data_IF_841731217978
#
_entry.id   IF_841731217978
#
_cell.length_a   1.000
_cell.length_b   1.000
_cell.length_c   1.000
_cell.angle_alpha   90.00
_cell.angle_beta   90.00
_cell.angle_gamma   90.00
#
_symmetry.space_group_name_H-M   'P 1'
#
loop_
_entity.id
_entity.type
_entity.pdbx_description
1 polymer ?
#
# COMPACT_ATOMS: atom_id res chain seq x y z
N UNK A 1 -15.71 -14.88 -16.35
CA UNK A 1 -14.01 -15.09 -16.44
C UNK A 1 -13.50 -14.29 -14.96
N UNK A 2 -13.57 -14.95 -14.16
CA UNK A 2 -13.37 -14.32 -12.28
C UNK A 2 -11.73 -15.67 -11.74
N UNK A 3 -11.18 -15.51 -12.90
CA UNK A 3 -10.03 -16.41 -12.30
C UNK A 3 -8.87 -15.28 -11.45
N UNK A 4 -8.51 -16.06 -10.54
CA UNK A 4 -7.49 -15.82 -9.47
C UNK A 4 -6.36 -15.73 -10.41
N UNK A 5 -5.81 -14.79 -10.22
CA UNK A 5 -4.47 -14.45 -10.89
C UNK A 5 -3.25 -13.83 -9.78
N UNK A 6 -1.93 -14.30 -10.93
CA UNK A 6 -0.84 -13.22 -9.66
C UNK A 6 0.03 -12.66 -10.67
N UNK A 7 0.92 -11.86 -10.18
CA UNK A 7 1.89 -10.98 -11.45
C UNK A 7 3.17 -10.44 -10.00
N UNK A 8 4.21 -10.68 -11.02
CA UNK A 8 5.39 -10.48 -10.49
C UNK A 8 6.40 -9.80 -11.21
N UNK A 9 7.05 -8.87 -10.87
CA UNK A 9 8.24 -8.38 -11.21
C UNK A 9 9.55 -8.38 -10.36
N UNK A 10 11.21 -9.08 -11.25
CA UNK A 10 11.77 -8.99 -10.19
C UNK A 10 12.74 -7.98 -11.29
N UNK A 11 13.61 -7.33 -10.35
CA UNK A 11 14.83 -6.06 -10.21
C UNK A 11 16.03 -6.54 -9.74
N UNK A 12 16.99 -6.34 -10.65
CA UNK A 12 18.52 -6.67 -10.72
C UNK A 12 18.78 -5.23 -9.33
N UNK A 13 19.08 -5.17 -8.17
CA UNK A 13 19.52 -3.76 -7.11
C UNK A 13 20.82 -3.36 -7.74
N UNK A 14 21.69 -4.09 -8.24
CA UNK A 14 23.14 -3.33 -9.02
C UNK A 14 22.98 -2.64 -10.22
N UNK A 15 21.97 -2.77 -10.91
CA UNK A 15 21.62 -1.82 -12.34
C UNK A 15 20.65 -1.18 -12.83
N UNK A 16 19.56 -1.65 -12.18
CA UNK A 16 18.15 -0.98 -11.83
C UNK A 16 17.46 -2.13 -13.12
N UNK A 17 17.88 -3.09 -13.64
CA UNK A 17 17.18 -3.68 -14.77
C UNK A 17 15.86 -4.55 -14.20
N UNK A 18 15.30 -4.75 -15.19
CA UNK A 18 13.73 -5.92 -14.40
C UNK A 18 14.71 -6.93 -15.48
N UNK A 19 14.86 -8.12 -14.31
CA UNK A 19 15.39 -9.59 -14.46
C UNK A 19 13.90 -10.64 -15.00
N UNK A 20 13.06 -10.28 -14.79
CA UNK A 20 11.90 -11.35 -14.74
C UNK A 20 10.60 -10.39 -14.48
N UNK A 21 9.60 -10.80 -15.31
CA UNK A 21 7.87 -10.11 -15.08
C UNK A 21 7.38 -11.12 -15.57
N UNK A 22 6.15 -11.32 -14.81
CA UNK A 22 5.26 -12.09 -14.56
C UNK A 22 3.74 -11.65 -14.74
N UNK A 23 2.83 -11.78 -15.69
CA UNK A 23 2.07 -10.96 -16.39
C UNK A 23 0.39 -11.66 -15.74
N UNK A 24 0.76 -12.51 -15.56
CA UNK A 24 -0.25 -13.91 -15.11
C UNK A 24 0.10 -15.86 -15.13
N UNK A 25 -1.12 -16.13 -14.53
CA UNK A 25 -0.98 -17.74 -13.77
C UNK A 25 -0.71 -18.30 -15.27
N UNK A 26 -1.33 -18.29 -16.28
CA UNK A 26 -1.36 -18.68 -17.44
C UNK A 26 -1.30 -18.03 -18.88
N UNK A 27 -0.93 -18.11 -19.89
CA UNK A 27 -0.58 -17.63 -21.17
C UNK A 27 -0.89 -18.92 -22.42
N UNK A 28 -2.31 -19.13 -22.37
CA UNK A 28 -2.87 -19.79 -23.95
C UNK A 28 -2.88 -18.95 -25.23
N UNK A 29 -2.77 -18.36 -25.27
CA UNK A 29 -2.64 -17.33 -26.61
C UNK A 29 -1.42 -16.67 -27.05
N UNK A 30 -1.15 -17.20 -28.66
CA UNK A 30 0.19 -16.29 -28.82
C UNK A 30 -0.06 -15.09 -29.66
N UNK A 31 -0.23 -13.88 -28.66
CA UNK A 31 -0.33 -12.41 -28.45
C UNK A 31 -0.50 -11.81 -27.72
N UNK A 32 -0.04 -10.29 -27.86
CA UNK A 32 -0.42 -8.88 -26.78
C UNK A 32 -1.63 -9.45 -25.88
N UNK A 33 -1.52 -10.54 -24.69
CA UNK A 33 -2.43 -10.15 -23.73
C UNK A 33 -1.92 -9.15 -22.43
N UNK A 34 -2.84 -8.68 -21.70
CA UNK A 34 -2.80 -8.29 -20.55
C UNK A 34 -2.22 -8.39 -19.79
N UNK A 35 -0.56 -7.71 -19.54
CA UNK A 35 0.50 -8.07 -18.79
C UNK A 35 0.20 -7.43 -17.25
N UNK A 36 -0.53 -8.08 -16.24
CA UNK A 36 -0.57 -7.18 -14.94
C UNK A 36 0.44 -6.61 -13.95
N UNK A 37 1.90 -7.34 -14.31
CA UNK A 37 2.73 -6.36 -13.63
C UNK A 37 3.40 -5.42 -13.98
N UNK A 38 2.70 -4.31 -15.08
CA UNK A 38 2.97 -3.15 -15.39
C UNK A 38 1.63 -2.41 -16.08
N UNK A 39 0.37 -3.38 -16.36
CA UNK A 39 -0.45 -2.82 -16.80
C UNK A 39 -1.90 -2.76 -16.33
N UNK A 40 -1.66 -3.42 -15.10
CA UNK A 40 -2.61 -3.61 -13.81
C UNK A 40 -2.43 -2.77 -12.76
N UNK A 41 -3.46 -1.86 -12.05
CA UNK A 41 -3.13 -1.06 -10.97
C UNK A 41 -4.16 -1.56 -9.78
N UNK A 42 -3.48 -1.54 -8.63
CA UNK A 42 -4.28 -2.67 -7.61
C UNK A 42 -3.74 -2.13 -6.70
N UNK A 43 -4.77 -1.96 -5.45
CA UNK A 43 -4.84 -1.21 -4.03
C UNK A 43 -3.47 -1.88 -3.28
N UNK A 44 -2.47 -0.88 -3.38
CA UNK A 44 -1.00 -1.80 -2.24
C UNK A 44 -1.30 -1.91 -1.09
N UNK A 45 -2.16 -1.89 0.01
CA UNK A 45 -2.48 -2.05 1.47
C UNK A 45 -1.38 -1.23 1.76
N UNK A 46 -0.92 -2.21 2.96
CA UNK A 46 0.43 -1.55 3.82
C UNK A 46 1.59 -1.68 3.06
N UNK A 47 1.51 -2.31 2.09
CA UNK A 47 2.52 -2.78 1.37
C UNK A 47 3.39 -0.80 0.72
N UNK A 48 2.89 -0.11 0.23
CA UNK A 48 3.39 1.32 0.35
C UNK A 48 3.36 1.89 1.64
N UNK A 49 3.14 1.26 2.66
CA UNK A 49 3.75 2.10 4.10
C UNK A 49 5.53 2.45 4.10
N UNK A 50 6.08 2.04 3.82
CA UNK A 50 7.56 1.95 3.46
C UNK A 50 8.13 3.44 2.58
N UNK A 51 7.09 3.45 1.68
CA UNK A 51 7.79 4.13 0.57
C UNK A 51 7.06 5.92 0.77
N UNK A 52 5.68 6.39 1.51
CA UNK A 52 5.52 7.31 1.60
C UNK A 52 4.90 7.72 2.87
N UNK A 53 5.57 6.52 3.87
CA UNK A 53 5.01 7.43 5.16
C UNK A 53 6.33 6.70 6.24
N UNK A 54 6.88 6.09 6.25
CA UNK A 54 8.10 5.67 7.40
C UNK A 54 9.27 6.03 6.83
N UNK A 55 9.64 5.87 5.64
CA UNK A 55 11.22 6.49 5.44
C UNK A 55 11.37 8.06 4.85
N UNK A 56 10.04 8.48 4.33
CA UNK A 56 9.75 9.92 4.58
C UNK A 56 10.50 10.40 6.41
N UNK A 57 9.16 10.17 6.66
CA UNK A 57 9.50 9.99 8.30
C UNK A 57 10.75 10.45 8.83
N UNK A 58 11.67 9.31 8.61
CA UNK A 58 13.32 9.38 9.25
C UNK A 58 14.15 10.36 8.29
N UNK A 59 13.56 10.85 7.52
CA UNK A 59 14.62 12.06 7.32
C UNK A 59 13.82 13.66 7.88
N UNK A 60 12.71 13.44 9.28
CA UNK A 60 12.31 14.23 9.77
C UNK A 60 12.13 13.88 11.11
N UNK A 61 13.67 13.40 11.69
CA UNK A 61 13.97 13.25 13.07
C UNK A 61 13.15 12.15 14.05
N UNK A 62 12.39 11.46 13.13
CA UNK A 62 12.14 9.69 13.39
C UNK A 62 13.61 9.09 13.05
N UNK A 63 13.25 7.99 14.38
CA UNK A 63 14.50 6.98 14.01
C UNK A 63 13.36 6.08 14.35
N UNK A 64 14.06 4.45 14.29
CA UNK A 64 13.50 3.52 14.63
C UNK A 64 13.47 2.95 15.86
N UNK A 65 13.82 3.60 16.76
CA UNK A 65 13.40 3.59 18.01
C UNK A 65 12.72 4.52 18.63
N UNK A 66 12.09 5.76 18.03
CA UNK A 66 11.55 6.71 18.41
C UNK A 66 9.92 6.12 19.08
N UNK A 67 9.62 6.54 19.85
CA UNK A 67 8.21 6.04 20.69
C UNK A 67 7.03 7.21 20.35
N UNK A 68 6.64 6.32 19.61
CA UNK A 68 5.05 6.54 19.08
C UNK A 68 3.87 5.74 19.73
N UNK A 69 2.57 6.69 20.26
CA UNK A 69 1.26 5.82 20.48
C UNK A 69 0.32 5.05 19.81
N UNK A 70 0.61 3.71 19.50
CA UNK A 70 -0.75 3.38 18.83
C UNK A 70 -2.10 2.74 20.12
N UNK A 71 -2.53 3.81 19.80
CA UNK A 71 -4.27 3.95 20.40
C UNK A 71 -5.33 4.09 19.02
N UNK A 72 -6.41 4.23 19.66
CA UNK A 72 -7.99 4.27 18.99
C UNK A 72 -7.99 5.70 18.52
N UNK A 73 -8.21 6.01 16.92
CA UNK A 73 -8.38 7.38 16.54
C UNK A 73 -9.77 7.64 15.97
N UNK A 74 -10.64 8.26 16.48
CA UNK A 74 -11.83 8.78 16.28
C UNK A 74 -12.07 8.92 14.99
N UNK A 75 -12.80 8.20 13.75
CA UNK A 75 -13.23 8.09 12.61
C UNK A 75 -11.59 7.92 12.19
N UNK A 76 -11.02 7.24 12.71
CA UNK A 76 -9.72 6.96 12.06
C UNK A 76 -9.62 5.28 11.71
N UNK A 77 -8.49 5.05 11.13
CA UNK A 77 -8.51 3.62 10.79
C UNK A 77 -7.81 2.42 12.15
N UNK A 78 -8.94 1.52 11.91
CA UNK A 78 -8.62 0.43 13.20
C UNK A 78 -7.51 -0.67 12.78
N UNK A 79 -6.75 -0.90 13.73
CA UNK A 79 -5.49 -1.96 13.34
C UNK A 79 -6.27 -3.68 12.77
N UNK A 80 -5.57 -3.82 12.11
CA UNK A 80 -5.72 -5.32 11.75
C UNK A 80 -6.59 -6.16 12.57
N UNK A 81 -5.82 -6.67 13.74
CA UNK A 81 -5.97 -7.73 14.97
C UNK A 81 -6.97 -7.01 15.56
N UNK A 82 -7.27 -5.32 15.78
CA UNK A 82 -8.33 -4.72 16.74
C UNK A 82 -8.03 -4.56 17.99
N UNK A 83 -6.73 -4.42 18.32
CA UNK A 83 -5.98 -3.86 19.31
C UNK A 83 -5.18 -3.14 19.39
N UNK A 84 -4.42 -2.36 20.78
CA UNK A 84 -3.84 -1.34 20.55
C UNK A 84 -3.01 -1.76 21.54
N UNK A 85 -1.69 -1.21 21.46
CA UNK A 85 -0.50 -1.83 21.82
C UNK A 85 0.09 -0.20 22.77
N UNK A 86 -0.50 0.82 22.89
CA UNK A 86 0.32 1.81 23.69
C UNK A 86 1.48 2.46 23.24
N UNK A 87 2.36 2.80 24.05
CA UNK A 87 3.53 3.41 23.79
C UNK A 87 4.28 1.94 22.63
N UNK A 88 4.77 2.11 21.53
CA UNK A 88 5.73 1.36 20.80
C UNK A 88 6.42 2.10 19.98
N UNK A 89 8.00 1.10 19.59
CA UNK A 89 8.96 1.90 18.27
C UNK A 89 8.30 2.29 17.58
N UNK A 90 8.65 3.17 16.56
CA UNK A 90 8.42 3.12 15.57
C UNK A 90 8.67 1.68 14.58
N UNK A 91 9.82 0.81 14.52
CA UNK A 91 10.26 -0.22 14.00
C UNK A 91 9.11 -1.09 14.31
N UNK A 92 8.80 -1.27 15.65
CA UNK A 92 7.68 -2.40 16.36
C UNK A 92 6.43 -1.98 15.46
N UNK A 93 5.70 -0.56 14.90
CA UNK A 93 4.75 -0.01 14.15
C UNK A 93 5.10 -0.88 13.02
N UNK A 94 6.16 -0.94 12.24
CA UNK A 94 6.36 -0.90 11.23
C UNK A 94 6.38 -2.62 10.85
N UNK A 95 7.35 -3.70 11.88
CA UNK A 95 7.26 -4.88 12.00
C UNK A 95 5.70 -5.83 12.00
N UNK A 96 4.66 -4.83 12.76
CA UNK A 96 3.71 -5.55 13.34
C UNK A 96 2.61 -4.72 12.19
N UNK A 97 2.87 -3.68 11.42
CA UNK A 97 2.42 -3.19 10.78
C UNK A 97 0.73 -2.28 10.80
N UNK A 98 1.07 -1.66 12.16
CA UNK A 98 -0.03 -1.24 13.20
C UNK A 98 -0.30 0.52 11.60
N UNK A 99 -1.79 0.43 12.02
CA UNK A 99 -2.21 1.11 10.50
C UNK A 99 -2.75 2.57 11.64
N UNK A 100 -2.70 2.56 12.64
CA UNK A 100 -2.99 3.93 13.72
C UNK A 100 -1.87 4.78 13.41
N UNK A 101 -0.71 4.37 13.82
CA UNK A 101 0.76 5.17 13.55
C UNK A 101 1.11 4.97 11.75
N UNK A 102 0.99 4.54 11.17
CA UNK A 102 0.76 5.05 9.53
C UNK A 102 0.09 6.25 9.43
N UNK A 103 -1.04 6.13 10.07
CA UNK A 103 -1.94 6.94 9.45
C UNK A 103 -1.59 8.44 10.50
N UNK A 104 -1.15 8.04 11.57
CA UNK A 104 -0.59 9.63 12.48
C UNK A 104 0.40 10.24 11.48
N UNK A 105 1.35 9.25 11.56
CA UNK A 105 2.94 9.92 11.26
C UNK A 105 2.54 10.27 9.49
N UNK A 106 1.69 10.15 8.49
CA UNK A 106 1.37 10.38 7.27
C UNK A 106 0.24 11.70 7.58
N UNK A 107 -0.04 11.76 8.49
CA UNK A 107 -0.73 13.54 8.90
C UNK A 107 0.08 14.53 9.21
N UNK A 108 1.18 14.06 10.05
CA UNK A 108 2.41 15.19 10.27
C UNK A 108 3.09 15.04 9.11
N UNK A 109 3.55 14.35 8.42
CA UNK A 109 4.18 14.47 7.45
C UNK A 109 3.23 15.22 6.47
N UNK A 110 1.57 15.19 6.05
CA UNK A 110 0.93 15.11 5.12
C UNK A 110 0.92 14.57 3.84
N UNK A 111 0.00 14.33 3.15
CA UNK A 111 -0.15 13.61 2.03
C UNK A 111 0.50 14.04 1.07
N UNK A 112 0.61 15.24 0.92
CA UNK A 112 1.29 15.87 -0.54
C UNK A 112 2.87 15.82 -0.68
N UNK A 113 3.39 15.75 0.85
CA UNK A 113 4.78 15.18 0.86
C UNK A 113 4.84 13.74 0.69
N UNK A 114 4.24 12.96 1.28
CA UNK A 114 4.54 11.59 1.14
C UNK A 114 4.09 11.50 -0.10
N UNK A 115 3.20 11.65 -1.25
CA UNK A 115 3.26 11.48 -2.32
C UNK A 115 3.87 11.84 -3.40
N UNK A 116 4.80 13.10 -2.77
CA UNK A 116 6.26 13.55 -3.60
C UNK A 116 7.01 12.33 -3.75
N UNK A 117 6.99 12.00 -3.04
CA UNK A 117 8.16 10.25 -3.31
C UNK A 117 7.47 9.40 -4.59
N UNK A 118 6.35 9.30 -4.68
CA UNK A 118 6.03 8.53 -5.64
C UNK A 118 5.88 9.38 -7.08
N UNK A 119 5.73 10.73 -7.49
CA UNK A 119 5.76 11.49 -8.08
C UNK A 119 7.55 11.37 -8.24
N UNK A 120 8.29 11.62 -8.23
CA UNK A 120 9.81 11.42 -8.25
C UNK A 120 10.21 10.23 -8.31
N UNK A 121 9.55 8.88 -8.33
CA UNK A 121 9.35 7.39 -8.78
C UNK A 121 9.03 7.75 -10.32
N UNK A 122 8.04 8.26 -10.44
CA UNK A 122 7.14 7.97 -11.91
C UNK A 122 5.99 7.25 -11.96
N UNK A 123 5.34 6.76 -9.88
CA UNK A 123 4.26 6.27 -10.31
C UNK A 123 3.19 7.03 -11.27
N UNK A 124 2.64 6.14 -12.24
CA UNK A 124 1.72 6.64 -13.56
C UNK A 124 0.47 7.20 -13.09
N UNK A 125 -0.12 6.42 -12.18
CA UNK A 125 -1.63 6.99 -11.89
C UNK A 125 -2.28 7.70 -10.40
N UNK A 126 -1.05 8.03 -10.02
CA UNK A 126 -1.49 8.77 -8.63
C UNK A 126 -2.67 9.44 -9.26
N UNK A 127 -3.99 9.78 -8.78
CA UNK A 127 -5.15 10.77 -8.76
C UNK A 127 -4.86 11.95 -7.31
N UNK A 128 -6.08 13.23 -7.72
CA UNK A 128 -5.73 13.91 -7.12
C UNK A 128 -6.81 13.59 -5.47
N UNK A 129 -7.51 12.60 -5.97
CA UNK A 129 -8.13 12.26 -4.33
C UNK A 129 -7.38 11.23 -3.57
N UNK A 130 -6.28 11.50 -3.73
CA UNK A 130 -5.15 10.26 -3.24
C UNK A 130 -4.47 11.00 -1.79
N UNK A 131 -4.45 12.62 -1.74
CA UNK A 131 -4.17 13.26 -1.28
C UNK A 131 -4.87 13.67 -0.48
N UNK A 132 -4.89 12.34 0.42
CA UNK A 132 -5.82 11.88 1.95
C UNK A 132 -5.24 11.06 2.81
N UNK A 133 -5.47 11.04 4.26
CA UNK A 133 -4.34 10.21 5.26
C UNK A 133 -4.79 9.16 4.90
N UNK A 134 -6.44 8.47 4.13
CA UNK A 134 -6.08 7.24 3.89
C UNK A 134 -5.45 6.50 2.80
N UNK A 135 -4.22 7.17 1.98
CA UNK A 135 -3.82 6.62 1.48
C UNK A 135 -2.08 6.30 2.29
N UNK A 136 -2.24 6.49 3.20
CA UNK A 136 -1.14 5.90 4.42
C UNK A 136 -1.34 4.17 4.17
N UNK A 137 -2.59 3.78 4.53
CA UNK A 137 -2.95 2.60 4.70
C UNK A 137 -2.93 1.59 3.31
N UNK A 138 -2.43 2.29 2.10
CA UNK A 138 -2.95 2.06 0.59
C UNK A 138 -3.83 1.92 -0.13
N UNK A 139 -4.92 3.34 0.29
CA UNK A 139 -6.18 3.94 0.07
C UNK A 139 -6.17 4.58 -1.53
N UNK A 140 -5.43 4.10 -2.42
CA UNK A 140 -5.73 4.51 -3.70
C UNK A 140 -6.92 5.18 -4.66
N UNK A 141 -6.72 5.91 -5.42
CA UNK A 141 -8.15 5.95 -6.52
C UNK A 141 -7.83 4.60 -7.47
N UNK A 142 -6.75 4.67 -8.13
CA UNK A 142 -6.30 4.06 -9.39
C UNK A 142 -5.27 2.53 -8.73
N UNK A 143 -4.55 2.93 -7.44
CA UNK A 143 -3.56 2.04 -7.17
C UNK A 143 -2.13 1.77 -7.86
N UNK A 144 -1.53 0.96 -7.80
CA UNK A 144 -0.35 0.58 -8.10
C UNK A 144 0.18 -0.72 -8.92
N UNK A 145 1.13 -0.66 -10.05
CA UNK A 145 1.34 -1.75 -10.31
C UNK A 145 2.93 -2.53 -9.56
N UNK A 146 2.47 -4.39 -10.11
CA UNK A 146 3.74 -4.33 -9.41
C UNK A 146 5.36 -4.11 -9.97
N UNK A 147 5.89 -3.48 -10.90
CA UNK A 147 6.65 -2.77 -11.33
C UNK A 147 6.97 -1.44 -10.67
N UNK A 148 5.76 -0.34 -10.62
CA UNK A 148 6.32 0.31 -9.47
C UNK A 148 6.77 -0.07 -8.21
N UNK A 149 5.75 -0.86 -7.61
CA UNK A 149 6.45 -1.39 -6.11
C UNK A 149 7.45 -2.15 -6.15
N UNK A 150 8.06 -2.67 -7.42
CA UNK A 150 9.31 -3.34 -7.28
C UNK A 150 10.73 -1.78 -7.45
N UNK A 151 10.54 -1.49 -8.20
CA UNK A 151 11.17 -0.35 -8.48
C UNK A 151 11.53 0.67 -7.17
N UNK A 152 10.11 1.22 -6.66
CA UNK A 152 10.40 1.76 -5.33
C UNK A 152 11.06 1.20 -3.78
N UNK A 153 10.41 -0.08 -4.37
CA UNK A 153 11.62 -0.88 -2.78
C UNK A 153 13.05 -1.02 -3.47
N UNK A 154 13.03 -0.80 -4.81
CA UNK A 154 14.92 -0.68 -5.14
C UNK A 154 15.37 0.47 -5.15
N UNK A 155 14.26 1.13 -4.95
CA UNK A 155 15.18 2.78 -4.34
C UNK A 155 16.00 2.54 -2.97
N UNK A 156 14.92 2.00 -2.13
CA UNK A 156 15.01 1.79 -1.07
C UNK A 156 16.65 0.74 -0.33
N UNK A 157 16.62 -0.20 -1.26
CA UNK A 157 17.86 -0.94 -0.99
C UNK A 157 18.95 -0.40 -1.98
N UNK A 158 18.72 0.66 -2.75
CA UNK A 158 19.83 1.16 -3.41
C UNK A 158 20.35 2.39 -2.73
N UNK A 159 19.99 2.83 -1.30
CA UNK A 159 20.65 3.59 -0.38
C UNK A 159 20.03 5.14 -1.07
N UNK A 160 18.59 4.91 -1.63
CA UNK A 160 17.37 6.28 -1.61
C UNK A 160 17.50 6.06 -3.45
N UNK A 161 18.21 5.47 -3.96
CA UNK A 161 18.53 5.93 -5.12
C UNK A 161 17.68 5.30 -5.82
N UNK A 162 16.35 6.07 -6.70
CA UNK A 162 15.69 5.09 -8.12
C UNK A 162 16.33 5.25 -9.06
N UNK A 163 16.12 3.91 -9.85
CA UNK A 163 16.09 3.71 -11.39
C UNK A 163 15.32 3.23 -12.19
N UNK A 164 14.67 4.16 -13.12
CA UNK A 164 13.53 4.21 -14.13
C UNK A 164 13.44 2.59 -14.79
N UNK A 165 12.78 1.73 -14.50
CA UNK A 165 13.12 0.48 -14.51
C UNK A 165 12.69 -0.06 -16.09
N UNK A 166 13.74 -0.64 -16.59
CA UNK A 166 13.30 -0.89 -18.25
C UNK A 166 13.68 -2.76 -18.27
N UNK A 167 13.37 -3.38 -19.42
CA UNK A 167 14.05 -4.44 -19.71
C UNK A 167 15.06 -4.17 -20.76
N UNK A 168 14.82 -3.06 -21.26
CA UNK A 168 15.83 -2.77 -22.89
C UNK A 168 17.15 -2.16 -22.45
N UNK A 169 18.23 -3.09 -22.77
CA UNK A 169 19.30 -2.44 -22.31
C UNK A 169 20.62 -1.74 -23.45
N UNK A 170 19.95 -1.99 -24.53
CA UNK A 170 20.22 -1.16 -25.83
C UNK A 170 19.66 -1.80 -27.17
N UNK A 171 19.40 -1.09 -28.16
CA UNK A 171 19.05 -1.24 -29.50
C UNK A 171 19.76 -0.99 -30.56
N UNK A 172 19.73 -2.35 -31.50
CA UNK A 172 21.04 -1.90 -32.71
C UNK A 172 20.07 -1.68 -34.04
N UNK A 173 20.41 -1.17 -34.53
CA UNK A 173 19.52 -1.09 -36.28
C UNK A 173 20.29 -2.77 -37.19
N UNK A 174 20.16 -2.93 -38.21
CA UNK A 174 20.29 -3.72 -38.97
C UNK A 174 21.36 -3.86 -39.03
N UNK A 175 22.74 -2.68 -39.67
CA UNK A 175 23.84 -2.68 -39.97
C UNK A 175 24.55 -2.85 -38.54
N UNK A 176 23.93 -2.72 -37.06
CA UNK A 176 24.61 -2.78 -36.06
C UNK A 176 25.10 -2.25 -35.20
N UNK A 177 24.69 -0.76 -35.78
CA UNK A 177 24.54 0.42 -34.95
C UNK A 177 23.74 0.54 -34.05
N UNK A 178 24.77 1.24 -32.87
CA UNK A 178 23.62 1.90 -31.64
C UNK A 178 22.52 2.88 -31.86
N UNK A 179 21.55 2.38 -31.29
CA UNK A 179 20.18 3.51 -31.86
C UNK A 179 19.43 4.01 -30.46
N UNK A 180 19.54 2.93 -29.73
CA UNK A 180 19.61 3.49 -27.93
C UNK A 180 20.52 2.79 -26.90
N UNK A 181 21.09 2.84 -26.01
CA UNK A 181 21.53 2.40 -25.45
C UNK A 181 20.65 2.88 -23.31
N UNK A 182 20.39 2.40 -23.11
CA UNK A 182 19.87 2.68 -21.20
C UNK A 182 20.69 3.36 -20.40
N UNK A 183 20.79 4.69 -20.03
CA UNK A 183 21.61 5.36 -19.33
C UNK A 183 21.61 4.87 -17.90
N UNK A 184 20.51 3.94 -17.33
CA UNK A 184 20.14 3.78 -16.17
C UNK A 184 20.31 4.79 -15.15
N UNK A 185 20.02 6.03 -15.39
CA UNK A 185 20.56 6.90 -14.62
C UNK A 185 19.61 7.37 -13.30
N UNK A 186 20.28 7.61 -12.08
CA UNK A 186 19.71 7.56 -10.59
C UNK A 186 19.28 9.06 -10.44
N UNK A 187 18.23 8.73 -10.02
CA UNK A 187 17.59 9.87 -9.25
C UNK A 187 17.49 9.56 -7.14
N UNK A 188 18.33 10.87 -6.77
CA UNK A 188 17.65 10.60 -5.32
C UNK A 188 16.65 11.19 -4.58
N UNK A 189 15.82 10.30 -4.13
CA UNK A 189 14.12 10.23 -3.72
C UNK A 189 14.49 10.10 -2.18
N UNK A 190 15.29 9.53 -1.85
CA UNK A 190 15.64 9.23 -0.32
C UNK A 190 16.74 9.63 -0.04
N UNK A 191 16.70 9.89 1.21
CA UNK A 191 18.89 10.10 1.96
C UNK A 191 18.96 8.64 2.61
N UNK A 192 19.92 8.19 2.19
CA UNK A 192 20.67 7.34 2.60
C UNK A 192 20.78 6.42 3.94
N UNK A 193 20.85 7.60 5.13
CA UNK A 193 20.33 7.07 5.90
C UNK A 193 18.97 7.03 6.16
N UNK A 194 18.04 7.26 5.80
CA UNK A 194 16.30 6.78 6.13
C UNK A 194 16.20 5.97 5.21
N UNK A 195 16.62 5.15 4.02
CA UNK A 195 16.58 4.40 3.51
C UNK A 195 17.49 3.11 4.11
N UNK A 196 18.27 3.31 4.56
CA UNK A 196 18.94 1.80 5.35
C UNK A 196 18.09 1.74 6.62
N UNK A 197 17.84 2.71 7.79
CA UNK A 197 17.15 2.55 8.85
C UNK A 197 15.68 1.78 8.30
N UNK A 198 15.19 2.59 7.36
CA UNK A 198 13.83 1.30 6.82
C UNK A 198 14.46 0.09 6.57
N UNK A 199 15.70 -0.32 5.47
CA UNK A 199 16.17 -1.49 5.39
C UNK A 199 16.00 -2.65 6.97
N UNK A 200 16.96 -1.80 7.50
CA UNK A 200 17.34 -2.59 8.90
C UNK A 200 15.87 -2.98 9.97
N UNK A 201 14.33 -2.21 9.72
CA UNK A 201 13.45 -2.63 9.80
C UNK A 201 12.70 -3.53 8.87
N UNK A 202 12.84 -3.47 7.99
CA UNK A 202 12.29 -4.49 6.84
C UNK A 202 12.63 -6.06 7.19
N UNK A 203 13.71 -6.05 7.89
CA UNK A 203 14.62 -7.03 8.08
C UNK A 203 13.50 -8.03 9.28
N UNK A 204 13.33 -6.86 10.09
CA UNK A 204 12.16 -7.35 11.45
C UNK A 204 11.03 -8.25 10.65
N UNK A 205 10.29 -7.33 9.88
CA UNK A 205 9.04 -8.03 9.24
C UNK A 205 9.30 -9.27 8.77
N UNK A 206 10.25 -9.64 8.44
CA UNK A 206 10.69 -10.98 7.76
C UNK A 206 11.03 -12.16 9.34
N UNK A 207 11.88 -11.65 10.14
CA UNK A 207 12.65 -12.54 11.26
C UNK A 207 11.54 -12.29 12.30
N UNK A 208 10.44 -11.40 12.93
CA UNK A 208 10.06 -11.59 13.88
C UNK A 208 8.46 -10.66 13.65
N UNK A 209 8.06 -10.14 12.74
CA UNK A 209 7.04 -9.22 11.88
C UNK A 209 5.78 -10.12 11.32
N UNK A 210 4.76 -9.70 10.59
CA UNK A 210 3.63 -10.34 9.84
C UNK A 210 4.15 -11.17 8.70
N UNK A 211 5.82 -10.69 8.47
CA UNK A 211 6.46 -12.03 7.28
C UNK A 211 7.09 -13.75 8.03
N UNK A 212 6.86 -13.52 8.79
CA UNK A 212 7.55 -14.71 10.03
C UNK A 212 7.74 -15.53 8.75
N UNK A 213 8.68 -16.94 9.05
CA UNK A 213 8.69 -17.81 8.38
C UNK A 213 9.41 -17.87 6.99
N UNK A 214 9.11 -16.30 6.27
CA UNK A 214 9.22 -15.92 4.65
C UNK A 214 10.74 -15.75 4.56
N UNK A 215 11.72 -16.35 5.41
CA UNK A 215 13.07 -16.09 5.38
C UNK A 215 13.59 -16.66 3.93
N UNK A 216 14.72 -16.78 3.47
CA UNK A 216 15.54 -17.62 2.64
C UNK A 216 16.62 -18.02 3.02
N UNK A 217 16.69 -18.59 4.34
CA UNK A 217 17.81 -19.14 5.10
C UNK A 217 18.64 -18.52 5.31
N UNK A 218 19.83 -18.75 4.67
CA UNK A 218 21.13 -17.51 5.77
C UNK A 218 21.70 -16.43 4.69
N UNK A 219 20.27 -16.11 3.56
CA UNK A 219 20.50 -15.01 2.96
C UNK A 219 19.82 -13.48 3.17
N UNK A 220 20.12 -13.14 3.69
CA UNK A 220 19.93 -11.45 4.48
C UNK A 220 18.86 -11.03 3.73
N UNK A 221 17.50 -11.08 3.92
CA UNK A 221 16.29 -10.45 2.91
C UNK A 221 15.76 -9.46 4.07
N UNK A 222 14.85 -8.32 3.58
CA UNK A 222 13.86 -7.52 3.95
C UNK A 222 12.67 -7.54 2.90
N UNK A 223 11.86 -7.19 3.94
CA UNK A 223 10.30 -6.66 3.07
C UNK A 223 8.96 -6.55 3.78
N UNK A 224 8.38 -6.34 3.19
CA UNK A 224 6.85 -6.10 3.51
C UNK A 224 5.12 -6.71 3.16
N UNK A 225 4.97 -6.96 3.67
CA UNK A 225 3.13 -7.66 3.69
C UNK A 225 1.92 -6.30 3.38
N UNK A 226 1.27 -6.85 2.44
CA UNK A 226 0.21 -5.29 1.84
C UNK A 226 -1.03 -6.48 1.87
N UNK A 227 -1.97 -5.99 2.42
CA UNK A 227 -3.37 -6.94 2.14
C UNK A 227 -3.73 -5.36 1.92
N UNK A 228 -5.33 -5.32 0.73
CA UNK A 228 -6.18 -4.67 0.86
C UNK A 228 -7.56 -4.47 1.68
N UNK A 229 -8.44 -3.45 1.80
CA UNK A 229 -9.50 -3.90 2.70
C UNK A 229 -10.11 -5.20 1.67
N UNK A 230 -10.98 -5.88 2.58
CA UNK A 230 -11.53 -6.87 2.04
C UNK A 230 -11.13 -8.12 1.50
N UNK A 231 -9.67 -7.67 1.82
CA UNK A 231 -9.05 -8.70 1.30
C UNK A 231 -8.93 -9.48 -0.13
N UNK A 232 -9.08 -8.12 -1.01
CA UNK A 232 -9.04 -8.51 -2.77
C UNK A 232 -7.76 -8.30 -3.08
N UNK A 233 -6.98 -7.95 -2.78
CA UNK A 233 -5.63 -7.61 -3.00
C UNK A 233 -4.78 -8.64 -1.79
N UNK A 234 -3.78 -9.17 -2.49
CA UNK A 234 -2.11 -9.45 -1.33
C UNK A 234 -1.11 -9.12 -2.13
N UNK A 235 -0.47 -8.83 -1.31
CA UNK A 235 0.89 -8.36 -1.99
C UNK A 235 1.93 -8.41 -0.98
N UNK A 236 3.02 -8.95 -1.94
CA UNK A 236 4.55 -9.32 -1.02
C UNK A 236 5.22 -8.29 -1.54
N UNK A 237 6.38 -7.41 -1.24
CA UNK A 237 7.37 -6.90 -1.44
C UNK A 237 8.57 -7.13 -0.88
N UNK A 238 9.49 -7.73 -0.97
CA UNK A 238 10.82 -8.03 -0.62
C UNK A 238 12.19 -8.00 -1.43
N UNK A 239 13.47 -8.03 -0.91
CA UNK A 239 14.55 -7.99 -1.63
C UNK A 239 15.85 -8.12 -0.71
N UNK A 240 16.77 -8.53 -1.26
CA UNK A 240 18.02 -8.88 -0.85
C UNK A 240 19.06 -8.00 -1.21
N UNK A 241 20.21 -8.00 -1.06
CA UNK A 241 21.15 -7.13 -1.76
C UNK A 241 21.14 -7.31 -3.47
N UNK A 242 20.60 -8.50 -3.90
CA UNK A 242 20.24 -8.88 -5.22
C UNK A 242 19.75 -8.49 -5.78
N UNK A 243 18.51 -8.48 -5.53
CA UNK A 243 17.12 -8.69 -6.08
C UNK A 243 15.70 -8.22 -5.29
N UNK A 244 15.39 -7.08 -5.91
CA UNK A 244 13.94 -6.62 -5.30
C UNK A 244 12.98 -7.53 -6.41
N UNK A 245 12.20 -7.78 -5.62
CA UNK A 245 10.64 -8.64 -6.40
C UNK A 245 9.98 -7.92 -5.48
N UNK A 246 8.75 -7.29 -6.28
CA UNK A 246 7.13 -7.22 -6.12
C UNK A 246 6.36 -8.75 -6.44
N UNK A 247 5.62 -8.99 -5.61
CA UNK A 247 4.29 -10.10 -6.18
C UNK A 247 3.13 -9.44 -5.61
N UNK A 248 1.54 -9.97 -6.16
CA UNK A 248 0.94 -9.20 -6.18
C UNK A 248 -0.54 -10.59 -6.33
N UNK A 249 -1.46 -10.94 -5.87
CA UNK A 249 -2.23 -11.80 -5.75
C UNK A 249 -3.53 -11.57 -5.73
N UNK A 250 -4.56 -11.45 -6.68
CA UNK A 250 -6.33 -11.42 -6.70
C UNK A 250 -6.90 -11.35 -8.07
N UNK A 251 -7.75 -11.12 -7.82
CA UNK A 251 -8.76 -11.37 -8.93
C UNK A 251 -9.36 -10.36 -9.78
N UNK A 252 -9.42 -10.22 -11.52
CA UNK A 252 -9.08 -9.41 -12.60
C UNK A 252 -10.32 -8.09 -11.97
N UNK A 253 -11.19 -8.38 -11.91
CA UNK A 253 -12.71 -8.14 -11.18
C UNK A 253 -12.41 -7.86 -9.96
N UNK A 254 -12.16 -7.08 -8.96
CA UNK A 254 -11.36 -7.15 -7.35
C UNK A 254 -13.12 -8.21 -7.04
N UNK A 255 -12.73 -8.57 -5.85
CA UNK A 255 -13.39 -10.17 -5.38
C UNK A 255 -12.36 -10.23 -3.76
N UNK A 256 -13.53 -10.23 -2.87
CA UNK A 256 -13.01 -10.67 -1.69
C UNK A 256 -12.56 -12.43 -1.55
N UNK A 257 -11.20 -12.45 -1.07
CA UNK A 257 -10.95 -13.99 -0.78
C UNK A 257 -10.24 -14.07 0.53
N UNK A 258 -10.79 -15.31 1.04
CA UNK A 258 -10.89 -15.25 2.64
C UNK A 258 -9.79 -15.69 2.65
N UNK A 259 -9.09 -14.85 3.93
CA UNK A 259 -7.69 -15.69 4.38
C UNK A 259 -6.38 -15.42 3.64
N UNK A 260 -6.53 -14.43 2.73
CA UNK A 260 -5.35 -13.23 1.51
C UNK A 260 -5.28 -12.47 2.85
N UNK A 261 -3.56 -12.82 2.61
CA UNK A 261 -3.19 -11.99 3.62
C UNK A 261 -1.55 -11.91 2.84
N UNK A 262 -0.78 -10.67 2.66
CA UNK A 262 0.25 -10.90 2.44
C UNK A 262 1.37 -11.71 2.64
N UNK A 263 1.25 -12.23 3.74
CA UNK A 263 2.45 -13.62 3.91
C UNK A 263 2.12 -14.89 3.45
N UNK A 264 0.53 -14.77 2.88
CA UNK A 264 0.02 -15.94 2.41
C UNK A 264 0.63 -15.95 0.60
N UNK A 265 0.01 -16.53 0.24
CA UNK A 265 -0.11 -16.38 -1.68
C UNK A 265 1.23 -15.39 -1.74
N UNK A 266 0.99 -14.58 -1.66
CA UNK A 266 2.20 -13.39 -2.20
C UNK A 266 3.60 -13.70 -1.85
N UNK A 267 3.07 -13.76 -0.43
CA UNK A 267 4.80 -14.03 0.38
C UNK A 267 5.64 -15.21 0.22
N UNK A 268 4.65 -16.25 -0.19
CA UNK A 268 4.98 -17.37 -0.50
C UNK A 268 5.59 -17.97 -1.95
N UNK A 269 5.11 -17.26 -3.09
CA UNK A 269 5.31 -17.19 -4.15
C UNK A 269 6.92 -15.99 -4.31
N UNK A 270 6.85 -15.25 -3.63
CA UNK A 270 8.16 -14.55 -3.67
C UNK A 270 9.17 -15.24 -3.09
N UNK A 271 8.81 -15.77 -1.78
CA UNK A 271 10.24 -16.73 -1.50
C UNK A 271 10.62 -17.79 -1.98
N UNK A 272 9.73 -18.48 -2.75
CA UNK A 272 10.00 -19.44 -3.88
C UNK A 272 10.73 -19.23 -4.69
N UNK A 273 10.34 -17.86 -5.69
CA UNK A 273 11.12 -17.44 -6.59
C UNK A 273 12.84 -16.64 -5.95
N UNK A 274 12.43 -16.25 -5.19
CA UNK A 274 13.75 -15.94 -4.53
C UNK A 274 14.75 -16.83 -3.97
N UNK A 275 14.35 -17.96 -3.53
CA UNK A 275 15.10 -19.29 -3.13
C UNK A 275 15.79 -19.48 -4.51
N UNK A 276 15.34 -19.72 -5.37
CA UNK A 276 15.53 -20.19 -6.88
C UNK A 276 16.08 -19.28 -7.33
N UNK A 277 16.31 -18.17 -7.25
CA UNK A 277 17.30 -16.60 -8.10
C UNK A 277 18.42 -16.63 -7.23
N UNK A 278 18.58 -17.07 -6.18
CA UNK A 278 19.60 -17.08 -5.25
C UNK A 278 20.67 -18.56 -4.98
N UNK A 279 20.33 -19.31 -5.36
CA UNK A 279 21.02 -20.91 -5.84
C UNK A 279 22.00 -20.38 -6.65
N UNK A 280 23.21 -20.88 -5.23
CA UNK A 280 24.63 -20.62 -6.06
C UNK A 280 25.17 -19.12 -5.77
N UNK A 281 24.41 -18.30 -4.78
CA UNK A 281 24.87 -17.39 -4.39
C UNK A 281 25.06 -17.12 -2.92
N UNK A 282 26.51 -16.29 -2.59
CA UNK A 282 27.23 -15.91 -1.40
C UNK A 282 25.67 -15.35 -0.66
N UNK A 283 25.08 -15.93 0.47
CA UNK A 283 25.09 -14.49 1.44
C UNK A 283 25.76 -13.08 1.28
N UNK A 284 24.99 -11.89 1.31
CA UNK A 284 25.01 -10.38 1.12
C UNK A 284 24.56 -9.88 2.40
N UNK A 285 25.31 -9.34 3.42
CA UNK A 285 24.55 -8.52 4.49
C UNK A 285 23.91 -6.91 3.87
N UNK A 286 22.81 -6.46 4.37
CA UNK A 286 22.38 -5.11 4.22
C UNK A 286 23.17 -4.54 4.79
N UNK A 287 23.95 -2.83 4.37
CA UNK A 287 24.93 -2.02 4.42
C UNK A 287 24.13 -1.39 6.27
N UNK A 288 24.86 -0.59 7.30
CA UNK A 288 24.43 -0.36 8.23
C UNK A 288 24.06 1.08 8.11
N UNK A 289 23.21 1.07 8.85
CA UNK A 289 23.35 3.02 9.01
C UNK A 289 23.49 3.65 10.13
N UNK A 290 23.86 5.15 9.40
CA UNK A 290 24.67 5.33 11.07
C UNK A 290 23.97 6.06 11.87
N UNK A 291 23.72 5.27 13.31
CA UNK A 291 23.45 5.47 14.42
C UNK A 291 23.58 7.65 14.83
N UNK A 292 22.78 8.25 14.90
CA UNK A 292 23.54 9.33 15.50
C UNK A 292 23.18 8.94 17.15
N UNK A 293 24.53 9.39 17.41
CA UNK A 293 24.92 9.39 18.87
C UNK A 293 23.87 10.62 19.89
N UNK A 294 23.91 10.31 20.97
CA UNK A 294 23.35 11.03 21.82
C UNK A 294 24.12 12.60 21.98
N UNK A 295 25.32 12.46 21.48
CA UNK A 295 25.86 13.54 22.09
C UNK A 295 25.93 14.98 21.52
N UNK A 296 25.12 15.14 20.41
CA UNK A 296 25.17 16.05 19.06
C UNK A 296 23.83 16.92 19.45
N UNK A 297 23.49 16.91 20.77
CA UNK A 297 22.18 18.05 21.76
C UNK A 297 22.60 19.04 22.10
N UNK A 298 23.92 19.28 22.33
CA UNK A 298 24.48 20.59 22.93
C UNK A 298 24.30 21.33 21.97
N UNK A 299 23.60 21.69 21.13
CA UNK A 299 23.73 23.31 20.41
C UNK A 299 23.47 24.39 21.98
N UNK A 300 24.39 25.06 21.77
CA UNK A 300 24.76 26.25 22.84
C UNK A 300 23.60 27.34 22.37
N UNK A 301 22.91 27.53 22.90
CA UNK A 301 22.02 29.35 22.70
C UNK A 301 23.14 29.99 22.96
N UNK A 302 23.58 30.60 21.98
CA UNK A 302 24.79 31.95 21.88
C UNK A 302 23.21 33.38 22.13
N UNK A 303 23.38 34.12 23.57
CA UNK A 303 22.75 35.44 23.54
C UNK A 303 22.35 36.24 22.73
N UNK A 304 21.11 36.48 23.66
CA UNK A 304 20.52 37.95 23.72
C UNK A 304 20.24 38.32 25.07
N UNK A 305 21.00 39.32 25.14
CA UNK A 305 20.54 39.77 27.03
C UNK A 305 19.16 40.66 27.03
N UNK A 306 19.15 40.58 28.47
CA UNK A 306 18.73 41.34 29.36
C UNK A 306 18.25 40.89 30.91
N UNK A 307 19.48 41.80 31.32
CA UNK A 307 19.02 41.47 33.09
C UNK A 307 18.99 43.02 33.39
N UNK A 308 18.87 43.40 34.62
CA UNK A 308 18.21 43.16 35.97
C UNK A 308 17.87 43.42 36.66
N UNK A 309 17.36 42.63 38.21
CA UNK A 309 17.43 43.27 39.77
C UNK A 309 17.21 41.51 40.44
N UNK A 310 18.24 41.80 41.47
CA UNK A 310 18.88 41.91 42.26
C UNK A 310 17.56 42.06 43.46
N UNK A 311 17.34 40.91 44.52
CA UNK A 311 18.12 41.29 45.82
C UNK A 311 18.13 39.79 46.36
N UNK A 312 19.12 39.40 47.16
CA UNK A 312 19.65 38.49 48.28
C UNK A 312 18.86 39.20 49.49
N UNK A 313 18.50 38.35 50.40
CA UNK A 313 19.60 37.32 51.81
C UNK A 313 18.63 36.65 52.45
N UNK A 314 19.38 36.07 53.24
CA UNK A 314 19.48 35.20 54.13
C UNK A 314 18.33 35.20 55.36
N UNK A 315 18.03 34.17 55.73
CA UNK A 315 18.33 33.34 57.39
C UNK A 315 17.52 32.63 57.99
N UNK A 316 18.18 31.35 58.41
CA UNK A 316 18.08 30.35 59.24
C UNK A 316 16.53 30.62 60.77
N UNK A 317 15.78 29.44 60.95
CA UNK A 317 16.24 29.33 62.52
C UNK A 317 14.77 29.08 63.06
N UNK A 318 14.74 27.67 63.65
CA UNK A 318 14.21 27.57 65.33
C UNK A 318 12.94 27.91 65.79
N UNK A 319 11.67 26.76 65.83
CA UNK A 319 11.37 26.14 67.61
C UNK A 319 10.72 26.75 68.30
N UNK A 320 9.43 25.95 69.11
CA UNK A 320 8.80 25.83 70.00
C UNK A 320 7.34 26.54 70.30
N UNK A 321 6.04 25.78 70.57
CA UNK A 321 6.15 24.42 71.66
C UNK A 321 4.57 24.49 72.07
N UNK A 322 4.15 23.18 72.55
CA UNK A 322 3.01 23.09 73.59
C UNK A 322 1.70 24.13 73.18
N UNK A 323 0.36 23.54 74.26
CA UNK A 323 -0.35 21.59 74.59
C UNK A 323 -0.81 22.58 75.19
N UNK A 324 -2.39 21.27 75.87
CA UNK A 324 -3.38 21.10 76.85
C UNK A 324 -4.44 20.88 76.41
N UNK A 325 -5.08 19.34 75.99
CA UNK A 325 -5.52 18.38 76.92
C UNK A 325 -6.46 18.88 78.13
N UNK A 326 -7.36 18.55 78.84
CA UNK A 326 -8.37 17.57 78.90
C UNK A 326 -9.39 17.16 79.35
N UNK A 327 -10.49 16.17 79.03
CA UNK A 327 -11.58 15.74 80.19
C UNK A 327 -12.82 15.11 79.70
N UNK A 328 -13.09 13.79 80.12
CA UNK A 328 -13.80 13.02 79.85
C UNK A 328 -15.14 13.05 81.24
N UNK A 329 -15.62 12.94 81.66
CA UNK A 329 -16.63 12.17 82.77
C UNK A 329 -17.76 11.25 81.93
N UNK A 330 -18.46 10.47 82.36
CA UNK A 330 -19.76 9.42 82.56
C UNK A 330 -19.57 9.39 83.72
N UNK A 331 -20.74 8.91 84.56
CA UNK A 331 -21.57 7.36 84.98
C UNK A 331 -23.16 7.51 84.69
N UNK A 332 -23.23 5.92 84.49
CA UNK A 332 -24.63 5.44 84.67
C UNK A 332 -25.89 5.80 85.53
N UNK A 333 -27.38 5.62 84.99
CA UNK A 333 -27.96 4.67 85.45
C UNK A 333 -29.29 4.55 85.43
N UNK A 334 -30.15 3.32 84.86
CA UNK A 334 -31.09 3.07 85.12
C UNK A 334 -32.55 3.31 84.30
N UNK A 335 -33.49 2.30 83.65
CA UNK A 335 -34.93 2.08 83.62
C UNK A 335 -35.75 3.00 84.12
N UNK A 336 -36.50 3.01 83.22
CA UNK A 336 -38.32 2.47 82.83
C UNK A 336 -38.98 3.28 81.76
N UNK A 337 -39.84 2.67 81.57
CA UNK A 337 -41.09 2.93 80.11
C UNK A 337 -41.28 2.76 78.83
N UNK A 338 -42.00 2.40 77.82
CA UNK A 338 -42.51 2.11 77.50
C UNK A 338 -43.33 1.57 76.32
N UNK A 339 -43.04 1.07 75.70
CA UNK A 339 -44.18 0.65 74.38
C UNK A 339 -44.82 1.88 72.99
N UNK A 340 -44.31 2.16 72.37
CA UNK A 340 -44.76 2.15 70.97
C UNK A 340 -43.95 2.29 69.62
N UNK A 341 -42.77 1.83 69.44
CA UNK A 341 -41.85 1.86 68.73
C UNK A 341 -41.83 0.79 67.81
N UNK A 342 -42.46 -0.63 67.63
CA UNK A 342 -41.94 -1.80 66.63
C UNK A 342 -42.94 -1.64 65.72
N UNK A 343 -43.61 -0.53 65.75
CA UNK A 343 -45.13 -0.90 64.39
C UNK A 343 -44.88 0.50 63.94
N UNK A 344 -44.60 1.66 63.57
CA UNK A 344 -43.96 2.69 62.72
C UNK A 344 -42.93 2.35 61.89
N UNK A 345 -41.76 2.22 62.47
CA UNK A 345 -40.16 1.25 61.88
C UNK A 345 -41.05 0.42 60.56
N UNK A 346 -41.73 -0.47 61.24
CA UNK A 346 -41.63 -1.78 60.47
C UNK A 346 -42.48 -1.22 59.09
N UNK A 347 -43.87 -0.40 59.49
CA UNK A 347 -44.64 0.46 58.49
C UNK A 347 -43.89 1.30 57.52
N UNK A 348 -42.25 1.71 57.71
CA UNK A 348 -41.71 2.71 57.11
C UNK A 348 -41.17 1.68 56.29
N UNK A 349 -40.51 0.61 57.06
CA UNK A 349 -39.68 -0.15 55.76
C UNK A 349 -40.52 -1.11 54.72
N UNK A 350 -41.53 -1.34 55.05
CA UNK A 350 -42.81 -1.97 54.02
C UNK A 350 -42.93 -0.74 53.24
N UNK A 351 -43.36 0.08 53.16
CA UNK A 351 -43.09 1.97 52.81
C UNK A 351 -42.23 1.54 51.40
N UNK A 352 -40.46 1.38 52.11
CA UNK A 352 -39.30 1.63 51.28
C UNK A 352 -39.30 0.89 50.62
N UNK A 353 -39.30 -0.45 50.92
CA UNK A 353 -39.23 -1.88 49.82
C UNK A 353 -40.58 -1.49 48.86
N UNK A 354 -41.60 -1.34 48.98
CA UNK A 354 -42.67 -1.23 47.68
C UNK A 354 -41.82 -0.15 47.23
N UNK A 355 -41.25 1.19 47.42
CA UNK A 355 -40.65 2.16 46.48
C UNK A 355 -39.80 2.11 45.70
N UNK A 356 -38.62 0.66 46.19
CA UNK A 356 -37.85 0.02 45.81
C UNK A 356 -38.23 -0.57 44.85
N UNK A 357 -38.83 -1.32 45.00
CA UNK A 357 -39.92 -2.65 43.73
C UNK A 357 -40.25 -1.71 42.61
N UNK A 358 -41.04 -0.50 42.75
CA UNK A 358 -41.59 0.80 41.43
C UNK A 358 -40.32 0.98 41.21
N UNK A 359 -39.50 1.36 41.79
CA UNK A 359 -38.14 2.05 40.93
C UNK A 359 -37.39 0.84 39.99
N UNK A 360 -37.16 -0.47 40.37
CA UNK A 360 -36.99 -1.43 39.57
C UNK A 360 -37.46 -1.98 38.37
N UNK A 361 -39.08 -1.62 38.72
CA UNK A 361 -39.77 -1.43 37.96
C UNK A 361 -39.96 -0.86 36.02
N UNK A 362 -39.57 0.26 37.06
CA UNK A 362 -39.37 1.77 36.10
C UNK A 362 -37.96 1.84 35.26
N UNK A 363 -37.02 1.11 36.00
CA UNK A 363 -36.01 0.72 35.14
C UNK A 363 -35.68 -0.42 34.53
N UNK A 364 -36.59 -1.37 35.08
CA UNK A 364 -36.95 -2.33 33.80
C UNK A 364 -37.58 -2.01 32.28
N UNK A 365 -38.70 -1.42 32.51
CA UNK A 365 -39.64 -0.82 31.46
C UNK A 365 -38.86 0.14 30.84
N UNK A 366 -37.98 0.92 31.41
CA UNK A 366 -36.89 2.08 30.65
C UNK A 366 -35.99 1.26 29.63
N UNK A 367 -35.27 0.67 30.68
CA UNK A 367 -34.39 -0.58 29.64
C UNK A 367 -35.00 -1.36 28.67
N UNK A 368 -36.09 -1.58 28.78
CA UNK A 368 -37.24 -2.76 27.52
C UNK A 368 -37.38 -1.47 26.33
N UNK A 369 -37.89 0.02 26.88
CA UNK A 369 -38.03 1.08 25.60
C UNK A 369 -36.76 0.90 24.86
N UNK A 370 -35.54 1.10 25.48
CA UNK A 370 -34.52 1.55 25.15
C UNK A 370 -34.25 -0.02 24.04
N UNK A 371 -33.88 -0.55 24.63
CA UNK A 371 -34.09 -1.87 23.63
C UNK A 371 -34.33 -1.84 22.45
N UNK A 372 -36.11 -1.47 22.64
CA UNK A 372 -36.85 -1.52 21.63
C UNK A 372 -36.35 -0.32 20.32
N UNK A 373 -36.31 1.02 20.58
CA UNK A 373 -35.27 2.13 20.05
C UNK A 373 -33.81 1.68 19.89
N UNK A 374 -33.14 0.48 19.91
CA UNK A 374 -31.87 0.09 18.98
C UNK A 374 -32.56 -0.82 18.63
N UNK A 375 -33.25 -1.54 18.65
CA UNK A 375 -33.73 -2.80 17.53
C UNK A 375 -34.07 -1.51 16.06
N UNK A 376 -34.88 -0.67 16.53
CA UNK A 376 -35.43 0.10 15.50
C UNK A 376 -34.37 0.78 14.61
N UNK A 377 -33.38 1.29 15.47
CA UNK A 377 -32.33 2.04 14.79
C UNK A 377 -31.12 0.76 13.79
N UNK A 378 -30.98 -0.31 13.99
CA UNK A 378 -30.45 -1.46 13.73
C UNK A 378 -30.88 -1.79 12.75
N UNK A 379 -32.21 -1.93 12.53
CA UNK A 379 -33.02 -2.00 11.27
C UNK A 379 -33.10 -1.14 10.34
N UNK A 380 -33.09 0.22 10.80
CA UNK A 380 -32.97 1.00 9.39
C UNK A 380 -32.06 1.32 8.93
N UNK A 381 -30.21 1.21 9.94
CA UNK A 381 -29.22 0.97 9.53
C UNK A 381 -28.38 -0.24 8.35
N UNK A 382 -29.41 -1.04 8.04
CA UNK A 382 -29.87 -2.37 7.53
C UNK A 382 -30.54 -2.61 6.63
N UNK A 383 -31.77 -1.24 6.35
CA UNK A 383 -32.20 -1.06 5.51
C UNK A 383 -31.39 0.21 4.24
N UNK A 384 -30.74 0.53 5.04
CA UNK A 384 -30.36 1.76 4.65
C UNK A 384 -28.72 1.06 3.31
N UNK A 385 -28.33 0.30 4.63
CA UNK A 385 -26.89 -0.67 3.45
C UNK A 385 -27.36 -1.33 2.62
N UNK A 386 -28.51 -2.18 2.64
CA UNK A 386 -29.31 -2.83 1.23
C UNK A 386 -29.32 -1.56 0.06
N UNK A 387 -30.21 -0.79 0.16
CA UNK A 387 -30.32 0.19 -0.61
C UNK A 387 -28.83 0.83 -1.05
N UNK A 388 -28.01 1.12 -0.54
CA UNK A 388 -26.73 1.24 -1.24
C UNK A 388 -25.92 0.16 -1.78
N UNK A 389 -25.92 -1.03 -0.96
CA UNK A 389 -25.87 -2.60 -2.05
C UNK A 389 -26.50 -2.25 -3.85
N UNK A 390 -27.90 -2.01 -3.65
CA UNK A 390 -28.52 -2.25 -4.59
C UNK A 390 -28.18 -0.91 -5.85
N UNK A 391 -27.91 0.12 -5.17
CA UNK A 391 -27.26 1.04 -5.98
C UNK A 391 -25.87 0.72 -6.37
N UNK A 392 -25.03 0.52 -6.16
CA UNK A 392 -23.51 -0.14 -6.11
C UNK A 392 -23.91 -1.22 -7.05
N UNK A 393 -24.59 -2.17 -7.00
CA UNK A 393 -25.08 -3.47 -8.12
C UNK A 393 -25.52 -2.73 -9.53
N UNK A 394 -26.49 -1.55 -9.58
CA UNK A 394 -27.08 -0.97 -10.64
C UNK A 394 -25.58 -0.11 -11.23
N UNK A 395 -24.88 0.80 -10.51
CA UNK A 395 -23.65 0.94 -11.03
C UNK A 395 -22.88 0.02 -11.94
N UNK A 396 -22.60 -1.04 -10.78
CA UNK A 396 -22.20 -1.81 -11.77
C UNK A 396 -22.59 -2.52 -13.16
N UNK A 397 -23.47 -2.76 -12.98
CA UNK A 397 -24.43 -3.11 -14.44
C UNK A 397 -24.76 -1.94 -15.75
N UNK A 398 -24.36 -0.98 -14.98
CA UNK A 398 -24.01 -0.28 -16.18
C UNK A 398 -22.93 0.48 -16.69
N UNK A 399 -21.65 0.22 -15.52
CA UNK A 399 -20.44 0.45 -15.98
C UNK A 399 -19.76 -0.97 -16.97
N UNK A 400 -20.49 -2.54 -16.97
CA UNK A 400 -20.83 -3.99 -17.62
C UNK A 400 -21.17 -3.28 -18.95
N UNK A 401 -22.13 -2.68 -19.01
CA UNK A 401 -23.11 -2.06 -20.33
C UNK A 401 -22.33 -1.45 -21.02
N UNK A 402 -21.20 -0.39 -20.70
CA UNK A 402 -20.55 0.12 -21.25
C UNK A 402 -19.87 -0.12 -21.52
N UNK A 403 -18.77 -1.01 -21.24
CA UNK A 403 -17.66 -1.82 -21.30
C UNK A 403 -17.77 -2.74 -22.70
N UNK A 404 -18.98 -3.42 -22.51
CA UNK A 404 -19.54 -4.53 -23.85
C UNK A 404 -19.98 -2.99 -24.76
N UNK A 405 -20.28 -2.01 -24.76
CA UNK A 405 -20.49 -1.40 -26.25
C UNK A 405 -19.09 -0.92 -26.54
N UNK A 406 -18.28 -0.58 -25.87
CA UNK A 406 -17.66 0.19 -26.45
C UNK A 406 -16.24 -1.23 -26.86
N UNK A 407 -16.21 -2.36 -26.31
CA UNK A 407 -15.82 -3.77 -27.06
C UNK A 407 -16.16 -4.15 -28.63
N UNK A 408 -17.49 -3.72 -28.51
CA UNK A 408 -18.38 -3.68 -29.66
C UNK A 408 -17.94 -2.80 -31.14
N UNK A 409 -17.74 -1.47 -30.50
CA UNK A 409 -17.51 -0.55 -31.38
C UNK A 409 -15.64 -0.74 -32.08
N UNK A 410 -14.77 -1.19 -30.83
CA UNK A 410 -13.80 -1.52 -30.61
C UNK A 410 -13.64 -2.91 -32.16
N UNK A 411 -14.37 -3.95 -32.20
CA UNK A 411 -14.72 -4.89 -32.93
C UNK A 411 -14.82 -4.32 -34.45
N UNK A 412 -15.73 -3.04 -34.37
CA UNK A 412 -16.11 -2.87 -35.89
C UNK A 412 -14.98 -2.13 -36.03
N UNK A 413 -14.45 -1.22 -35.88
CA UNK A 413 -13.13 -1.17 -35.82
C UNK A 413 -11.57 -1.49 -36.34
N UNK A 414 -11.50 -2.35 -35.64
CA UNK A 414 -10.70 -3.69 -36.26
C UNK A 414 -10.87 -4.53 -37.58
N UNK A 415 -12.62 -4.89 -37.60
CA UNK A 415 -12.99 -5.59 -38.74
C UNK A 415 -12.31 -4.23 -40.34
N UNK A 416 -12.94 -3.23 -39.85
CA UNK A 416 -13.07 -1.94 -40.96
C UNK A 416 -11.71 -1.88 -41.44
N UNK A 417 -10.78 -1.72 -40.49
CA UNK A 417 -9.17 -1.65 -41.24
C UNK A 417 -8.74 -3.05 -41.69
N UNK A 418 -9.27 -4.36 -41.20
CA UNK A 418 -8.69 -5.54 -41.76
C UNK A 418 -9.16 -5.56 -43.01
N UNK A 419 -10.58 -4.90 -43.32
CA UNK A 419 -10.84 -4.83 -44.78
C UNK A 419 -10.17 -3.57 -45.92
N UNK A 420 -10.19 -2.59 -45.25
CA UNK A 420 -9.13 -1.47 -46.14
C UNK A 420 -8.08 -2.15 -46.17
N UNK A 421 -6.92 -3.15 -45.07
CA UNK A 421 -6.21 -3.52 -45.74
C UNK A 421 -6.52 -4.40 -46.71
N UNK A 422 -7.10 -5.04 -47.15
CA UNK A 422 -7.10 -6.08 -47.53
C UNK A 422 -7.69 -5.65 -49.49
N UNK A 423 -8.34 -4.49 -49.20
CA UNK A 423 -8.32 -3.53 -50.45
C UNK A 423 -7.20 -3.29 -51.20
N UNK A 424 -6.07 -2.57 -49.63
CA UNK A 424 -4.91 -2.25 -50.39
C UNK A 424 -4.14 -3.55 -51.17
N UNK A 425 -4.29 -4.91 -50.32
CA UNK A 425 -3.31 -5.73 -50.91
C UNK A 425 -3.44 -6.07 -52.54
N UNK A 426 -5.08 -6.02 -52.57
CA UNK A 426 -5.61 -6.31 -53.64
C UNK A 426 -5.50 -4.98 -54.88
N UNK A 427 -5.30 -3.77 -54.67
CA UNK A 427 -5.04 -2.70 -55.60
C UNK A 427 -3.49 -3.12 -55.59
N UNK A 428 -2.96 -3.51 -54.89
CA UNK A 428 -0.98 -3.56 -55.07
C UNK A 428 -1.00 -4.83 -55.91
N UNK A 429 -1.62 -6.12 -55.54
CA UNK A 429 -1.70 -7.22 -56.57
C UNK A 429 -2.07 -6.71 -58.12
N UNK A 430 -3.46 -6.25 -58.52
CA UNK A 430 -3.91 -5.64 -59.66
C UNK A 430 -2.87 -4.73 -60.42
N UNK A 431 -1.54 -4.11 -59.46
CA UNK A 431 -0.79 -3.08 -60.44
C UNK A 431 0.19 -3.85 -60.55
N UNK A 432 0.57 -4.91 -59.97
CA UNK A 432 1.52 -5.93 -60.29
C UNK A 432 0.91 -6.45 -61.50
N UNK A 433 0.12 -6.90 -61.69
CA UNK A 433 0.02 -7.64 -62.74
C UNK A 433 -0.17 -6.92 -64.27
N UNK A 434 -0.84 -5.70 -63.68
CA UNK A 434 -0.68 -4.55 -64.92
C UNK A 434 0.81 -4.26 -65.46
N UNK A 435 1.94 -4.08 -65.03
CA UNK A 435 3.29 -4.37 -64.85
C UNK A 435 4.11 -5.28 -65.58
N UNK A 436 3.37 -6.61 -64.85
CA UNK A 436 3.67 -8.09 -65.90
C UNK A 436 3.26 -7.95 -67.52
N UNK A 437 2.24 -7.40 -67.59
CA UNK A 437 1.22 -7.45 -68.87
C UNK A 437 2.08 -6.51 -69.84
N UNK A 438 2.44 -5.28 -69.12
CA UNK A 438 3.18 -4.06 -69.72
C UNK A 438 4.63 -4.96 -70.28
N UNK A 439 5.22 -5.58 -69.27
CA UNK A 439 6.85 -6.06 -70.10
C UNK A 439 6.55 -7.41 -70.64
N UNK A 440 5.69 -7.74 -70.84
CA UNK A 440 4.86 -9.20 -72.00
C UNK A 440 4.86 -8.30 -73.27
N UNK A 441 4.40 -7.26 -73.33
CA UNK A 441 4.11 -6.49 -74.60
C UNK A 441 5.22 -5.57 -75.08
N UNK A 442 6.25 -5.35 -73.72
CA UNK A 442 7.40 -4.58 -74.40
C UNK A 442 8.53 -5.75 -74.80
N UNK A 443 8.90 -7.56 -74.67
CA UNK A 443 9.14 -8.18 -74.73
C UNK A 443 9.16 -8.65 -76.07
N UNK A 444 7.72 -8.79 -76.44
CA UNK A 444 6.79 -9.02 -77.81
C UNK A 444 7.29 -8.07 -78.71
N UNK A 445 7.01 -6.85 -78.69
CA UNK A 445 7.86 -5.72 -79.68
C UNK A 445 9.17 -5.65 -80.21
N UNK A 446 9.95 -6.35 -78.69
CA UNK A 446 11.64 -6.52 -79.25
C UNK A 446 11.52 -7.81 -79.96
N UNK A 447 11.22 -9.24 -79.81
CA UNK A 447 11.37 -10.50 -80.39
C UNK A 447 10.79 -9.81 -81.78
N UNK A 448 9.77 -8.92 -82.54
CA UNK A 448 9.47 -8.54 -83.64
C UNK A 448 10.56 -7.50 -84.20
N UNK A 449 10.66 -6.77 -83.78
CA UNK A 449 12.23 -6.20 -84.26
C UNK A 449 13.65 -6.82 -84.40
N UNK A 450 13.49 -7.75 -83.67
CA UNK A 450 14.48 -8.68 -84.13
C UNK A 450 14.55 -9.43 -85.07
N UNK A 451 13.65 -10.04 -85.49
CA UNK A 451 12.96 -10.96 -86.73
C UNK A 451 12.64 -10.17 -87.85
N UNK A 452 12.20 -8.58 -87.69
CA UNK A 452 12.25 -7.82 -88.70
C UNK A 452 14.13 -7.67 -89.36
N UNK A 453 14.77 -7.66 -88.34
CA UNK A 453 16.18 -6.95 -88.45
C UNK A 453 16.84 -8.35 -89.26
N UNK A 454 16.24 -9.78 -88.96
CA UNK A 454 16.84 -10.54 -89.78
C UNK A 454 16.38 -10.72 -90.76
N UNK A 455 15.25 -10.87 -91.12
CA UNK A 455 14.72 -10.79 -92.48
C UNK A 455 15.21 -9.49 -93.07
N UNK A 456 16.15 -8.54 -92.76
CA UNK A 456 16.42 -7.22 -93.87
C UNK A 456 18.01 -8.12 -93.73
N UNK A 457 18.95 -8.34 -92.86
CA UNK A 457 19.79 -9.48 -93.08
C UNK A 457 20.17 -10.42 -94.08
N UNK A 458 18.81 -11.40 -93.86
CA UNK A 458 18.65 -12.24 -95.43
C UNK A 458 18.62 -11.77 -96.42
N UNK A 459 18.31 -10.58 -96.93
CA UNK A 459 17.87 -9.77 -98.01
C UNK A 459 19.42 -8.95 -98.79
N UNK A 460 20.45 -8.69 -97.62
CA UNK A 460 21.32 -8.11 -98.31
C UNK A 460 22.32 -9.10 -98.42
#
# INVERSE_FOLDING_TARGET
MYALQSAAVCIDNDNGYVRAIVGGRSQDFSGYTLNRAFQSYRQPGSAIKPLIVYTPSFERNYTPDSVVTDEPIEDGPRNANGSYSGQITVRTAVEKSVNTIAWKLYEELTPEVGLSYLEKMNFAKLDANDYRPATALGGFTNGVSALEMASGYAAIENDGNYRAPTCIVKILDADGNEIYASAQTEEAVYKQNAARMMTDILKGVITSGTAHGLGLGSMPAAGKTGTSNDQKDGWFVGYTRYYTTSVWVGYDMPKKMDKLMGSTYPGTIWQKFMLKAHEGRSPMEFLPYAQVSDEVHTFHQEDTEENPDQNADENAGQQDQNQQQQDQQQPQNQQQQDQQQPQEQQQQQQEQQQQQQQDQQQQQDQQQDQQQQDQQQDQQQQDQQQEQQQQQQQEQQQQQDQQQDQQQQQQQQDQQQQQDQQQDQQQQQDQQQEQQQQQQQEQQQQQDQQQDQQQQDQQQ
#
